data_IF_075664455887
#
_entry.id   IF_075664455887
#
_cell.length_a   1.000
_cell.length_b   1.000
_cell.length_c   1.000
_cell.angle_alpha   90.00
_cell.angle_beta   90.00
_cell.angle_gamma   90.00
#
_symmetry.space_group_name_H-M   'P 1'
#
loop_
_entity.id
_entity.type
_entity.pdbx_description
1 polymer ?
#
# COMPACT_ATOMS: atom_id res chain seq x y z
N UNK A 1 -51.32 20.75 -21.06
CA UNK A 1 -49.80 20.48 -20.96
C UNK A 1 -49.72 20.55 -19.94
N UNK A 2 -48.21 19.51 -19.41
CA UNK A 2 -48.23 19.52 -17.81
C UNK A 2 -47.01 20.56 -18.18
N UNK A 3 -47.69 21.52 -16.71
CA UNK A 3 -46.09 22.74 -16.41
C UNK A 3 -45.20 21.75 -15.03
N UNK A 4 -44.53 21.08 -16.18
CA UNK A 4 -43.03 20.29 -15.35
C UNK A 4 -42.32 21.40 -15.24
N UNK A 5 -42.58 22.67 -14.07
CA UNK A 5 -41.58 23.08 -13.46
C UNK A 5 -41.22 22.28 -12.77
N UNK A 6 -39.77 21.76 -12.71
CA UNK A 6 -39.00 20.79 -11.79
C UNK A 6 -38.45 22.08 -10.75
N UNK A 7 -39.10 21.85 -9.46
CA UNK A 7 -38.97 22.70 -8.60
C UNK A 7 -37.53 22.54 -8.53
N UNK A 8 -36.74 23.97 -8.24
CA UNK A 8 -35.00 23.93 -7.53
C UNK A 8 -35.17 22.73 -6.18
N UNK A 9 -36.31 22.62 -5.31
CA UNK A 9 -36.24 21.03 -4.03
C UNK A 9 -35.93 19.77 -5.19
N UNK A 10 -36.83 19.29 -6.26
CA UNK A 10 -36.47 18.30 -6.78
C UNK A 10 -35.11 18.37 -7.22
N UNK A 11 -34.99 19.36 -8.22
CA UNK A 11 -33.28 19.15 -8.62
C UNK A 11 -32.20 18.97 -7.35
N UNK A 12 -32.32 19.61 -6.35
CA UNK A 12 -31.43 19.51 -5.35
C UNK A 12 -31.44 17.96 -4.61
N UNK A 13 -32.93 17.57 -4.79
CA UNK A 13 -32.66 16.57 -4.23
C UNK A 13 -31.85 15.21 -4.91
N UNK A 14 -32.51 14.87 -6.42
CA UNK A 14 -31.63 14.41 -7.22
C UNK A 14 -30.49 14.26 -7.41
N UNK A 15 -29.90 16.22 -7.44
CA UNK A 15 -28.37 15.67 -7.39
C UNK A 15 -27.89 15.24 -5.38
N UNK A 16 -28.63 15.11 -4.82
CA UNK A 16 -28.07 15.05 -3.57
C UNK A 16 -27.84 13.08 -3.52
N UNK A 17 -28.73 12.32 -4.21
CA UNK A 17 -29.25 11.16 -4.67
C UNK A 17 -27.88 11.15 -5.42
N UNK A 18 -27.73 11.21 -6.81
CA UNK A 18 -26.80 10.93 -7.56
C UNK A 18 -25.22 11.18 -6.77
N UNK A 19 -25.18 12.09 -6.13
CA UNK A 19 -24.02 12.31 -5.83
C UNK A 19 -23.65 11.32 -4.20
N UNK A 20 -24.57 10.84 -3.83
CA UNK A 20 -24.81 10.13 -2.64
C UNK A 20 -24.16 8.68 -3.21
N UNK A 21 -24.50 8.15 -4.54
CA UNK A 21 -23.90 7.01 -5.12
C UNK A 21 -23.13 6.86 -5.84
N UNK A 22 -22.66 7.86 -6.38
CA UNK A 22 -21.09 7.94 -6.90
C UNK A 22 -20.00 7.86 -5.86
N UNK A 23 -20.65 8.87 -4.43
CA UNK A 23 -19.76 8.59 -3.15
C UNK A 23 -19.77 7.01 -2.55
N UNK A 24 -20.89 6.18 -2.92
CA UNK A 24 -20.56 4.86 -2.42
C UNK A 24 -19.63 4.59 -3.15
N UNK A 25 -19.92 4.17 -4.15
CA UNK A 25 -19.28 3.60 -5.68
C UNK A 25 -17.63 3.75 -5.27
N UNK A 26 -17.23 4.96 -5.15
CA UNK A 26 -16.08 5.57 -5.29
C UNK A 26 -15.36 5.90 -3.58
N UNK A 27 -16.27 5.29 -2.76
CA UNK A 27 -15.94 5.18 -1.45
C UNK A 27 -15.96 3.66 -1.53
N UNK A 28 -16.17 2.50 -2.05
CA UNK A 28 -16.00 1.22 -2.24
C UNK A 28 -14.42 0.75 -2.40
N UNK A 29 -14.57 1.67 -3.80
CA UNK A 29 -13.35 1.81 -4.77
C UNK A 29 -12.06 2.25 -3.83
N UNK A 30 -12.08 2.89 -3.28
CA UNK A 30 -11.12 3.64 -2.78
C UNK A 30 -10.75 3.07 -1.13
N UNK A 31 -11.64 1.81 -0.44
CA UNK A 31 -11.64 1.13 0.40
C UNK A 31 -10.70 -0.13 0.02
N UNK A 32 -10.96 -0.58 -1.12
CA UNK A 32 -10.71 -2.05 -1.85
C UNK A 32 -8.52 -1.90 -2.50
N UNK A 33 -8.31 -0.64 -2.65
CA UNK A 33 -7.91 -0.16 -3.59
C UNK A 33 -6.20 -0.28 -3.00
N UNK A 34 -5.01 -0.88 -3.70
CA UNK A 34 -3.73 -1.22 -2.50
C UNK A 34 -3.40 0.50 -2.18
N UNK A 35 -2.50 -0.02 -1.16
CA UNK A 35 -1.99 1.15 -0.47
C UNK A 35 -0.67 1.87 -1.58
N UNK A 36 -0.66 3.16 -1.79
CA UNK A 36 -0.37 3.98 -2.17
C UNK A 36 1.14 3.74 -2.62
N UNK A 37 1.52 3.15 -1.90
CA UNK A 37 3.40 2.54 -2.38
C UNK A 37 3.25 1.50 -3.30
N UNK A 38 2.01 0.44 -3.21
CA UNK A 38 1.68 -0.03 -4.36
C UNK A 38 0.85 0.25 -5.62
N UNK A 39 0.19 0.94 -5.10
CA UNK A 39 -0.43 1.59 -6.08
C UNK A 39 -0.10 2.14 -7.23
N UNK A 40 1.03 3.04 -7.12
CA UNK A 40 1.43 3.60 -7.71
C UNK A 40 3.01 3.34 -8.51
N UNK A 41 3.41 2.07 -7.86
CA UNK A 41 4.63 1.29 -8.14
C UNK A 41 4.26 0.02 -9.08
N UNK A 42 3.04 -0.26 -9.19
CA UNK A 42 2.58 -1.31 -10.33
C UNK A 42 1.75 -0.97 -11.20
N UNK A 43 1.19 0.61 -11.18
CA UNK A 43 0.26 1.38 -12.17
C UNK A 43 -1.15 0.91 -12.08
N UNK A 44 -1.52 0.19 -10.60
CA UNK A 44 -2.84 -0.35 -10.90
C UNK A 44 -3.98 0.91 -11.38
N UNK A 45 -5.01 0.56 -11.87
CA UNK A 45 -5.44 0.74 -12.43
C UNK A 45 -7.12 -0.25 -12.00
N UNK A 46 -8.62 0.58 -12.43
CA UNK A 46 -9.89 -0.04 -12.22
C UNK A 46 -10.61 0.69 -13.07
N UNK A 47 -11.70 0.04 -14.34
CA UNK A 47 -12.03 1.02 -15.06
C UNK A 47 -11.17 1.94 -15.98
N UNK A 48 -9.99 1.48 -16.14
CA UNK A 48 -8.94 2.83 -17.33
C UNK A 48 -8.82 4.23 -15.84
N UNK A 49 -9.11 4.27 -14.85
CA UNK A 49 -8.69 4.69 -14.27
C UNK A 49 -7.80 4.03 -12.86
N UNK A 50 -6.53 5.12 -12.47
CA UNK A 50 -5.40 4.50 -11.61
C UNK A 50 -6.42 5.55 -10.05
N UNK A 51 -5.66 5.03 -9.03
CA UNK A 51 -6.06 5.44 -7.73
C UNK A 51 -6.07 7.07 -7.31
N UNK A 52 -5.47 7.62 -8.25
CA UNK A 52 -5.89 9.31 -7.59
C UNK A 52 -6.75 9.86 -8.75
N UNK A 53 -7.23 9.43 -10.40
CA UNK A 53 -8.41 9.12 -10.86
C UNK A 53 -9.94 9.18 -9.93
N UNK A 54 -9.49 7.75 -9.47
CA UNK A 54 -10.42 7.09 -8.20
C UNK A 54 -10.82 8.64 -7.02
N UNK A 55 -9.92 8.72 -6.22
CA UNK A 55 -9.58 9.82 -5.20
C UNK A 55 -10.24 11.32 -6.12
N UNK A 56 -9.98 11.83 -6.86
CA UNK A 56 -10.41 13.08 -7.24
C UNK A 56 -12.16 12.90 -7.84
N UNK A 57 -12.63 11.86 -8.43
CA UNK A 57 -14.15 11.45 -8.46
C UNK A 57 -14.70 12.09 -7.13
N UNK A 58 -14.12 11.10 -6.08
CA UNK A 58 -14.52 11.15 -4.79
C UNK A 58 -14.82 12.23 -4.04
N UNK A 59 -13.73 13.05 -4.31
CA UNK A 59 -13.44 14.05 -3.74
C UNK A 59 -14.32 15.36 -4.24
N UNK A 60 -14.17 15.53 -5.29
CA UNK A 60 -14.91 16.56 -6.36
C UNK A 60 -16.43 16.12 -5.98
N UNK A 61 -16.91 15.01 -5.74
CA UNK A 61 -18.84 14.26 -5.32
C UNK A 61 -18.74 15.09 -4.37
N UNK A 62 -18.14 14.38 -3.17
CA UNK A 62 -17.96 14.93 -2.00
C UNK A 62 -18.33 16.35 -1.50
N UNK A 63 -17.58 17.17 -2.00
CA UNK A 63 -17.70 19.16 -1.95
C UNK A 63 -19.22 19.13 -3.12
N UNK A 64 -19.45 18.58 -4.20
CA UNK A 64 -20.67 18.42 -4.39
C UNK A 64 -22.23 18.10 -3.44
N UNK A 65 -21.53 16.74 -2.40
CA UNK A 65 -22.89 16.31 -1.89
C UNK A 65 -22.90 17.05 -0.51
N UNK A 66 -21.96 17.19 0.09
CA UNK A 66 -21.70 19.05 0.99
C UNK A 66 -22.67 20.08 0.60
N UNK A 67 -22.30 20.96 -0.42
CA UNK A 67 -23.09 21.95 -0.97
C UNK A 67 -24.71 21.41 -1.34
N UNK A 68 -25.01 20.44 -1.77
CA UNK A 68 -26.04 19.92 -2.09
C UNK A 68 -27.01 19.48 -1.08
N UNK A 69 -26.71 19.17 0.07
CA UNK A 69 -26.93 18.73 1.15
C UNK A 69 -27.24 19.91 1.80
N UNK A 70 -26.58 21.21 2.25
CA UNK A 70 -26.31 22.27 2.46
C UNK A 70 -28.26 23.13 2.31
N UNK A 71 -28.30 22.94 0.60
CA UNK A 71 -29.19 23.62 -0.33
C UNK A 71 -30.12 22.42 -0.01
N UNK A 72 -30.09 21.87 0.16
CA UNK A 72 -31.47 20.55 0.64
C UNK A 72 -32.02 20.94 1.64
N UNK A 73 -31.05 21.12 2.93
CA UNK A 73 -31.88 20.99 4.11
C UNK A 73 -32.02 22.79 4.39
N UNK A 74 -31.49 24.07 3.44
CA UNK A 74 -31.77 25.30 3.82
C UNK A 74 -33.74 25.05 2.71
N UNK A 75 -34.10 24.41 1.32
CA UNK A 75 -35.22 24.51 0.35
C UNK A 75 -36.10 23.42 1.46
N UNK A 76 -35.51 22.90 2.00
CA UNK A 76 -36.58 21.85 2.71
C UNK A 76 -36.55 22.09 4.06
N UNK A 77 -36.35 23.35 4.65
CA UNK A 77 -36.46 23.63 6.12
C UNK A 77 -37.17 23.48 6.55
N UNK A 78 -38.55 24.01 5.91
CA UNK A 78 -40.09 24.13 6.67
C UNK A 78 -40.62 22.70 6.83
N UNK A 79 -40.35 21.53 5.20
CA UNK A 79 -41.05 20.07 5.83
C UNK A 79 -39.97 19.68 7.14
N UNK A 80 -38.99 19.55 6.53
CA UNK A 80 -37.75 19.55 8.13
C UNK A 80 -38.69 19.79 9.22
N UNK A 81 -38.38 21.25 9.45
CA UNK A 81 -39.13 21.56 10.78
C UNK A 81 -40.41 20.68 11.41
N UNK A 82 -41.56 20.95 10.42
CA UNK A 82 -42.29 20.01 10.78
C UNK A 82 -42.53 18.73 11.01
N UNK A 83 -41.83 17.58 9.85
CA UNK A 83 -41.23 16.47 10.36
C UNK A 83 -41.08 16.19 11.42
N UNK A 84 -39.71 17.22 11.99
CA UNK A 84 -39.72 16.90 13.55
C UNK A 84 -40.68 17.37 14.12
N UNK A 85 -41.52 18.39 14.46
CA UNK A 85 -42.57 18.39 15.45
C UNK A 85 -43.56 17.82 15.46
N UNK A 86 -44.36 17.52 14.06
CA UNK A 86 -45.08 16.63 14.25
C UNK A 86 -45.06 14.78 14.62
N UNK A 87 -43.59 14.43 14.77
CA UNK A 87 -42.91 13.82 15.82
C UNK A 87 -43.06 14.00 17.21
N UNK A 88 -42.71 14.88 17.07
CA UNK A 88 -42.00 15.80 19.21
C UNK A 88 -43.71 15.62 19.53
N UNK A 89 -44.77 15.92 19.06
CA UNK A 89 -46.12 16.01 19.15
C UNK A 89 -46.80 14.34 19.38
N UNK A 90 -46.56 13.70 18.75
CA UNK A 90 -47.02 12.39 18.51
C UNK A 90 -46.23 11.45 20.08
N UNK A 91 -46.47 11.38 21.41
CA UNK A 91 -45.88 10.39 22.30
C UNK A 91 -45.03 9.44 22.06
N UNK A 92 -43.99 9.69 23.04
CA UNK A 92 -42.51 9.07 23.35
C UNK A 92 -41.59 8.25 22.60
N UNK A 93 -41.99 7.51 21.24
CA UNK A 93 -40.66 6.80 20.81
C UNK A 93 -39.82 7.76 20.13
N UNK A 94 -39.71 9.04 19.65
CA UNK A 94 -39.02 10.15 18.89
C UNK A 94 -38.03 10.57 19.60
N UNK A 95 -38.00 10.64 21.35
CA UNK A 95 -36.82 10.92 22.27
C UNK A 95 -35.50 9.72 22.17
N UNK A 96 -36.49 8.96 22.32
CA UNK A 96 -35.36 7.57 22.81
C UNK A 96 -34.76 6.76 20.73
N UNK A 97 -35.44 7.02 19.87
CA UNK A 97 -34.55 6.98 18.68
C UNK A 97 -33.75 8.04 18.10
N UNK A 98 -34.06 9.32 18.64
CA UNK A 98 -32.93 10.40 18.56
C UNK A 98 -31.83 10.03 19.42
N UNK A 99 -32.21 10.32 20.44
CA UNK A 99 -31.12 9.90 21.49
C UNK A 99 -30.22 8.75 21.09
N UNK A 100 -30.34 7.62 20.97
CA UNK A 100 -29.93 6.38 20.30
C UNK A 100 -28.93 6.68 19.21
N UNK A 101 -29.87 7.47 18.43
CA UNK A 101 -28.98 7.64 17.04
C UNK A 101 -27.99 8.93 16.95
N UNK A 102 -28.11 9.82 17.97
CA UNK A 102 -26.90 10.44 18.38
C UNK A 102 -26.10 9.99 19.31
N UNK A 103 -26.49 9.02 19.91
CA UNK A 103 -25.49 8.55 20.80
C UNK A 103 -24.45 7.48 20.58
N UNK A 104 -25.43 6.54 19.45
CA UNK A 104 -24.72 5.32 18.87
C UNK A 104 -23.58 6.37 17.85
N UNK A 105 -24.09 7.40 17.20
CA UNK A 105 -23.02 8.24 16.55
C UNK A 105 -21.89 8.50 16.80
N UNK A 106 -22.39 9.36 18.35
CA UNK A 106 -21.23 9.97 19.09
C UNK A 106 -20.38 8.55 19.42
N UNK A 107 -20.73 7.77 20.03
CA UNK A 107 -19.80 6.33 20.45
C UNK A 107 -19.51 5.67 19.32
N UNK A 108 -19.79 5.64 17.89
CA UNK A 108 -19.00 5.71 16.60
C UNK A 108 -17.59 6.44 16.54
N UNK A 109 -17.80 7.56 16.63
CA UNK A 109 -17.32 8.64 16.22
C UNK A 109 -15.95 8.40 17.57
N UNK A 110 -16.46 8.40 18.22
CA UNK A 110 -15.61 8.58 19.80
C UNK A 110 -14.54 6.91 19.43
N UNK A 111 -14.93 5.74 19.15
CA UNK A 111 -14.16 4.39 19.18
C UNK A 111 -13.30 4.39 17.57
N UNK A 112 -13.94 5.16 16.31
CA UNK A 112 -12.78 5.21 15.47
C UNK A 112 -11.79 5.90 15.77
N UNK A 113 -11.85 7.61 16.19
CA UNK A 113 -10.72 8.63 16.90
C UNK A 113 -9.91 8.01 17.90
N UNK A 114 -10.16 6.54 18.91
CA UNK A 114 -9.86 5.74 19.85
C UNK A 114 -8.50 4.78 19.07
N UNK A 115 -8.98 4.33 17.86
CA UNK A 115 -9.38 2.77 17.18
C UNK A 115 -9.62 1.57 18.13
N UNK A 116 -11.17 1.66 18.51
CA UNK A 116 -11.46 0.70 19.46
C UNK A 116 -12.51 0.00 19.20
N UNK A 117 -12.71 -1.31 18.93
CA UNK A 117 -13.58 -2.22 18.74
C UNK A 117 -15.16 -1.51 19.21
N UNK A 118 -15.93 -2.12 18.16
CA UNK A 118 -16.17 -2.37 16.37
C UNK A 118 -15.91 -1.67 15.85
N UNK A 119 -15.10 -0.20 15.70
CA UNK A 119 -15.16 0.58 14.57
C UNK A 119 -13.69 0.23 14.26
N UNK A 120 -12.62 -0.40 14.81
CA UNK A 120 -11.19 -0.67 14.30
C UNK A 120 -11.37 -1.94 13.61
N UNK A 121 -12.17 -2.69 14.01
CA UNK A 121 -12.50 -4.23 12.80
C UNK A 121 -12.65 -3.54 10.95
N UNK A 122 -13.37 -2.57 11.26
CA UNK A 122 -13.49 -1.50 9.68
C UNK A 122 -12.72 -1.54 9.17
N UNK A 123 -11.30 -1.03 10.14
CA UNK A 123 -10.08 -0.44 9.78
C UNK A 123 -8.76 -1.53 9.54
N UNK A 124 -9.52 -2.79 10.43
CA UNK A 124 -8.49 -3.79 10.53
C UNK A 124 -8.56 -4.06 8.82
N UNK A 125 -10.07 -4.87 8.80
CA UNK A 125 -10.42 -5.70 7.07
C UNK A 125 -10.09 -4.23 5.88
N UNK A 126 -10.14 -3.37 6.14
CA UNK A 126 -9.49 -2.29 5.29
C UNK A 126 -7.86 -2.42 5.02
N UNK A 127 -6.91 -2.71 5.80
CA UNK A 127 -5.64 -2.87 5.96
C UNK A 127 -5.43 -4.50 5.66
N UNK A 128 -6.37 -5.17 5.72
CA UNK A 128 -5.88 -6.53 5.32
C UNK A 128 -6.21 -6.92 3.95
N UNK A 129 -7.31 -6.58 3.33
CA UNK A 129 -7.86 -6.44 1.76
C UNK A 129 -6.58 -5.60 1.15
N UNK A 130 -5.54 -4.23 1.59
CA UNK A 130 -4.73 -3.55 1.34
C UNK A 130 -3.50 -4.44 0.89
N UNK A 131 -3.40 -4.84 1.87
CA UNK A 131 -2.11 -6.12 1.87
C UNK A 131 -1.95 -7.38 0.91
N UNK A 132 -3.47 -7.48 0.69
CA UNK A 132 -3.85 -8.83 0.16
C UNK A 132 -3.43 -8.69 -1.11
N UNK A 133 -2.87 -7.20 -1.55
CA UNK A 133 -2.53 -7.16 -3.10
C UNK A 133 -0.90 -7.08 -3.32
N UNK A 134 -0.21 -7.60 -2.23
CA UNK A 134 1.10 -7.88 -1.75
C UNK A 134 1.16 -9.77 -1.74
N UNK A 135 1.45 -9.89 -2.77
CA UNK A 135 1.45 -11.78 -2.93
C UNK A 135 3.29 -11.93 -3.02
N UNK A 136 3.79 -11.24 -3.33
CA UNK A 136 4.96 -10.90 -3.56
C UNK A 136 5.93 -10.42 -2.92
N UNK A 137 7.17 -10.79 -2.61
CA UNK A 137 8.45 -9.32 -2.03
C UNK A 137 8.33 -8.29 -2.90
N UNK A 138 8.66 -9.24 -4.36
CA UNK A 138 8.87 -8.30 -5.59
C UNK A 138 8.21 -6.66 -5.89
N UNK A 139 6.83 -7.11 -5.39
CA UNK A 139 5.94 -5.95 -5.87
C UNK A 139 5.60 -4.77 -4.50
N UNK A 140 6.46 -5.27 -3.48
CA UNK A 140 6.99 -4.01 -2.66
C UNK A 140 7.78 -2.66 -3.43
N UNK A 141 7.92 -1.62 -3.28
CA UNK A 141 8.92 -0.96 -3.41
C UNK A 141 9.91 -0.58 -3.11
N UNK A 142 11.33 -0.12 -3.28
CA UNK A 142 12.36 -0.60 -2.20
C UNK A 142 12.61 0.51 -1.35
N UNK A 143 11.81 1.72 -1.17
CA UNK A 143 11.47 2.15 -0.19
C UNK A 143 10.21 3.18 -1.06
N UNK A 144 9.43 3.67 0.25
CA UNK A 144 8.19 4.60 -0.18
C UNK A 144 8.70 5.54 -1.32
N UNK A 145 7.65 5.97 -1.98
CA UNK A 145 7.77 6.55 -3.35
C UNK A 145 8.58 6.72 -4.36
N UNK A 146 9.34 5.15 -4.67
CA UNK A 146 10.29 5.16 -5.22
C UNK A 146 10.01 5.16 -6.76
N UNK A 147 8.96 5.11 -6.84
CA UNK A 147 8.63 6.03 -8.46
C UNK A 147 9.05 6.69 -8.77
N UNK A 148 8.64 7.88 -7.63
CA UNK A 148 9.28 9.50 -8.12
C UNK A 148 11.03 9.45 -7.76
N UNK A 149 11.58 8.13 -7.29
CA UNK A 149 12.93 8.62 -7.47
C UNK A 149 13.88 8.90 -8.63
N UNK A 150 14.45 9.38 -9.00
CA UNK A 150 15.13 9.50 -10.12
C UNK A 150 16.37 8.93 -10.31
N UNK A 151 16.50 7.95 -10.96
CA UNK A 151 17.28 6.66 -11.12
C UNK A 151 19.19 6.86 -10.96
N UNK A 152 19.16 8.47 -10.73
CA UNK A 152 20.45 8.68 -10.05
C UNK A 152 20.44 8.70 -8.49
N UNK A 153 19.27 9.19 -7.98
CA UNK A 153 18.72 8.99 -6.71
C UNK A 153 18.77 7.34 -6.26
N UNK A 154 18.08 6.37 -6.95
CA UNK A 154 17.51 5.14 -6.90
C UNK A 154 19.30 4.69 -6.78
N UNK A 155 20.14 5.35 -7.69
CA UNK A 155 21.51 4.49 -7.76
C UNK A 155 22.35 4.70 -6.46
N UNK A 156 22.19 5.81 -5.68
CA UNK A 156 23.05 6.59 -4.72
C UNK A 156 22.27 5.70 -3.70
N UNK A 157 21.16 5.21 -3.59
CA UNK A 157 20.23 4.34 -2.57
C UNK A 157 20.29 3.32 -2.05
N UNK A 158 20.51 2.31 -3.70
CA UNK A 158 20.54 1.28 -3.52
C UNK A 158 21.95 0.69 -3.72
N UNK A 159 22.48 1.53 -3.81
CA UNK A 159 24.06 1.48 -3.61
C UNK A 159 24.34 0.62 -5.30
N UNK A 160 24.44 0.65 -6.38
CA UNK A 160 24.67 0.20 -7.72
C UNK A 160 25.11 1.40 -8.97
N UNK A 161 25.89 1.14 -9.62
CA UNK A 161 26.25 1.55 -10.42
C UNK A 161 25.44 2.59 -11.28
N UNK A 162 25.35 3.80 -11.93
CA UNK A 162 24.13 4.58 -12.46
C UNK A 162 24.37 4.26 -13.76
N UNK A 163 25.66 4.32 -14.69
CA UNK A 163 25.76 4.66 -16.22
C UNK A 163 25.66 2.81 -16.19
N UNK A 164 26.50 1.59 -15.82
CA UNK A 164 25.68 0.33 -15.64
C UNK A 164 24.02 0.29 -15.97
N UNK A 165 23.20 0.68 -15.04
CA UNK A 165 22.32 0.49 -15.08
C UNK A 165 21.50 1.82 -16.08
N UNK A 166 21.57 2.38 -16.83
CA UNK A 166 21.42 3.12 -18.18
C UNK A 166 21.84 2.51 -18.77
N UNK A 167 22.79 1.57 -19.47
CA UNK A 167 23.30 0.72 -20.48
C UNK A 167 22.80 -0.18 -20.80
N UNK A 168 22.31 -0.73 -19.03
CA UNK A 168 21.56 -2.12 -19.10
C UNK A 168 19.98 -1.78 -19.58
N UNK A 169 18.64 -0.44 -19.40
CA UNK A 169 17.65 -0.33 -19.64
C UNK A 169 18.04 0.10 -21.32
N UNK A 170 18.93 1.02 -22.02
CA UNK A 170 18.97 0.81 -23.14
C UNK A 170 19.53 -0.05 -24.28
N UNK A 171 19.99 -0.75 -23.70
CA UNK A 171 20.51 -2.39 -24.29
C UNK A 171 18.97 -3.11 -24.34
N UNK A 172 18.02 -3.08 -23.36
CA UNK A 172 16.94 -3.59 -23.81
C UNK A 172 15.53 -3.00 -24.28
N UNK A 173 16.54 -2.10 -24.61
CA UNK A 173 15.39 -0.89 -25.79
C UNK A 173 14.28 -0.01 -25.15
N UNK A 174 14.67 0.43 -24.13
CA UNK A 174 14.41 1.33 -23.13
C UNK A 174 14.18 2.62 -23.76
N UNK A 175 13.63 3.67 -23.88
CA UNK A 175 13.98 5.24 -23.80
C UNK A 175 14.13 5.73 -22.55
N UNK A 176 15.70 5.62 -22.66
CA UNK A 176 16.00 6.59 -20.94
C UNK A 176 16.88 7.63 -21.16
N UNK A 177 16.62 8.48 -21.18
CA UNK A 177 17.93 10.41 -21.49
C UNK A 177 18.93 9.98 -20.48
N UNK A 178 18.51 10.17 -19.72
CA UNK A 178 19.34 10.60 -18.28
C UNK A 178 19.01 10.07 -17.27
N UNK A 179 20.36 9.64 -15.97
CA UNK A 179 19.93 9.58 -14.65
C UNK A 179 18.79 10.54 -13.69
N UNK A 180 18.43 11.98 -14.33
CA UNK A 180 17.69 12.39 -13.66
C UNK A 180 16.23 12.51 -13.70
N UNK A 181 15.98 11.32 -14.61
CA UNK A 181 14.32 11.01 -14.59
C UNK A 181 14.12 9.88 -13.53
N UNK A 182 12.96 10.18 -13.03
CA UNK A 182 12.09 9.27 -12.49
C UNK A 182 12.01 7.78 -13.04
N UNK A 183 11.76 6.92 -12.28
CA UNK A 183 11.76 5.36 -12.91
C UNK A 183 10.08 6.33 -13.07
N UNK A 184 9.07 6.59 -12.35
CA UNK A 184 7.27 6.78 -13.43
C UNK A 184 7.89 7.01 -14.69
N UNK A 185 8.58 8.78 -14.78
CA UNK A 185 8.80 9.07 -16.03
C UNK A 185 9.06 7.93 -17.04
N UNK A 186 10.43 7.09 -17.19
CA UNK A 186 10.96 5.86 -17.40
C UNK A 186 9.92 5.41 -18.11
N UNK A 187 8.81 4.78 -16.90
CA UNK A 187 7.88 4.00 -17.33
C UNK A 187 7.10 4.20 -18.14
N UNK A 188 6.47 5.25 -17.94
CA UNK A 188 5.04 5.85 -18.63
C UNK A 188 5.71 5.88 -20.11
N UNK A 189 7.26 6.60 -19.92
CA UNK A 189 7.60 6.54 -21.57
C UNK A 189 7.54 5.16 -22.51
N UNK A 190 7.69 4.36 -21.51
CA UNK A 190 8.07 2.92 -22.31
C UNK A 190 7.05 2.24 -22.26
N UNK A 191 5.51 2.64 -21.39
CA UNK A 191 4.78 2.09 -21.50
C UNK A 191 4.75 0.70 -20.37
N UNK A 192 5.71 0.93 -19.41
CA UNK A 192 5.81 -0.03 -18.57
C UNK A 192 5.41 0.68 -17.16
N UNK A 193 5.78 -0.40 -15.88
CA UNK A 193 5.68 -0.04 -14.31
C UNK A 193 6.79 0.33 -13.99
N UNK A 194 6.90 1.21 -13.06
CA UNK A 194 8.17 1.24 -12.29
C UNK A 194 8.98 0.32 -11.45
N UNK A 195 8.09 -0.84 -10.97
CA UNK A 195 8.96 -1.65 -11.08
C UNK A 195 9.25 -2.62 -12.04
N UNK A 196 8.77 -2.99 -13.27
CA UNK A 196 9.06 -3.55 -14.18
C UNK A 196 10.33 -2.80 -14.68
N UNK A 197 10.28 -1.69 -15.56
CA UNK A 197 11.85 -0.70 -15.15
C UNK A 197 12.86 -0.96 -14.11
N UNK A 198 12.26 -1.07 -12.84
CA UNK A 198 13.00 -1.29 -11.37
C UNK A 198 14.15 -3.10 -11.91
N UNK A 199 13.18 -3.75 -12.38
CA UNK A 199 14.01 -5.33 -12.35
C UNK A 199 14.30 -5.30 -13.66
N UNK A 200 14.68 -4.42 -14.44
CA UNK A 200 15.32 -4.85 -15.70
C UNK A 200 16.95 -3.76 -14.98
N UNK A 201 17.04 -3.55 -13.89
CA UNK A 201 18.09 -2.76 -13.65
C UNK A 201 18.91 -3.91 -12.97
N UNK A 202 20.26 -3.80 -13.63
CA UNK A 202 21.59 -5.19 -12.99
C UNK A 202 21.76 -4.57 -11.53
N UNK A 203 21.55 -5.55 -10.62
CA UNK A 203 21.61 -5.59 -9.31
C UNK A 203 23.10 -6.68 -9.13
N UNK A 204 24.07 -5.98 -8.55
CA UNK A 204 25.71 -6.75 -8.03
C UNK A 204 24.75 -8.16 -7.19
N UNK A 205 24.64 -9.05 -7.70
CA UNK A 205 24.36 -10.21 -6.98
C UNK A 205 25.92 -10.29 -6.58
N UNK A 206 25.96 -10.70 -5.18
CA UNK A 206 27.59 -11.12 -4.34
C UNK A 206 28.01 -12.05 -5.10
N UNK A 207 28.57 -12.45 -5.98
CA UNK A 207 29.20 -13.81 -6.57
C UNK A 207 29.13 -14.74 -5.23
N UNK A 208 28.90 -16.30 -5.58
CA UNK A 208 28.93 -16.95 -4.74
C UNK A 208 29.89 -17.47 -3.90
N UNK A 209 29.69 -17.75 -2.64
CA UNK A 209 30.61 -17.40 -1.82
C UNK A 209 31.35 -18.98 -2.13
N UNK A 210 32.44 -18.86 -1.74
CA UNK A 210 33.28 -20.51 -1.75
C UNK A 210 33.07 -21.02 0.18
N UNK A 211 32.27 -22.00 0.17
CA UNK A 211 31.97 -22.55 1.33
C UNK A 211 33.27 -23.05 1.79
N UNK A 212 34.55 -22.98 1.34
CA UNK A 212 35.28 -23.42 2.22
C UNK A 212 35.96 -22.54 2.96
N UNK A 213 36.05 -21.36 2.88
CA UNK A 213 37.04 -20.17 3.51
C UNK A 213 35.71 -19.43 4.60
N UNK A 214 35.99 -19.82 5.98
CA UNK A 214 34.77 -18.51 7.31
C UNK A 214 35.49 -17.63 6.46
N UNK A 215 34.06 -16.18 6.53
CA UNK A 215 34.45 -15.51 6.30
C UNK A 215 34.36 -14.44 7.62
N UNK A 216 34.90 -13.27 7.82
CA UNK A 216 34.78 -12.57 8.83
C UNK A 216 33.32 -11.47 9.05
N UNK A 217 32.29 -10.98 9.76
CA UNK A 217 30.87 -10.98 10.06
C UNK A 217 31.34 -9.02 9.27
N UNK A 218 32.23 -8.67 9.09
CA UNK A 218 32.84 -7.28 8.74
C UNK A 218 32.64 -7.77 7.20
N UNK A 219 33.14 -8.72 6.61
CA UNK A 219 33.13 -9.32 5.17
C UNK A 219 31.71 -9.60 4.30
N UNK A 220 31.39 -9.82 4.62
CA UNK A 220 30.05 -10.25 5.17
C UNK A 220 29.00 -9.49 5.18
N UNK A 221 29.02 -8.02 6.10
CA UNK A 221 28.12 -7.01 6.19
C UNK A 221 28.82 -6.09 4.99
N UNK A 222 29.98 -6.04 4.58
CA UNK A 222 30.39 -5.11 3.26
C UNK A 222 29.88 -5.74 2.09
N UNK A 223 29.92 -7.25 2.22
CA UNK A 223 29.40 -7.71 0.56
C UNK A 223 27.70 -7.83 0.36
N UNK A 224 27.43 -7.92 1.27
CA UNK A 224 25.86 -8.63 1.60
C UNK A 224 24.78 -6.83 1.93
N UNK A 225 25.36 -6.03 2.47
CA UNK A 225 24.90 -4.77 2.11
C UNK A 225 23.93 -4.60 1.80
N UNK A 226 22.57 -3.91 1.78
CA UNK A 226 22.01 -3.43 0.66
C UNK A 226 21.00 -4.55 -0.31
N UNK A 227 21.57 -5.89 -0.15
CA UNK A 227 21.19 -6.89 -1.12
C UNK A 227 19.63 -6.96 -0.80
N UNK A 228 19.08 -6.45 0.18
CA UNK A 228 17.31 -6.68 0.57
C UNK A 228 17.41 -8.29 1.75
N UNK A 229 18.54 -8.77 2.39
CA UNK A 229 18.20 -9.72 2.62
C UNK A 229 17.17 -10.27 3.67
N UNK A 230 16.32 -9.19 4.44
CA UNK A 230 15.27 -9.02 5.44
C UNK A 230 14.29 -9.39 4.30
N UNK A 231 14.23 -9.23 3.33
CA UNK A 231 12.79 -9.44 2.26
C UNK A 231 13.20 -11.05 1.97
N UNK A 232 13.98 -11.35 1.81
CA UNK A 232 14.22 -12.96 1.27
C UNK A 232 13.50 -14.26 2.00
N UNK A 233 13.06 -14.98 1.82
CA UNK A 233 12.88 -16.24 2.39
C UNK A 233 14.79 -17.19 2.73
N UNK A 234 14.76 -18.09 3.94
CA UNK A 234 15.74 -18.77 3.80
C UNK A 234 16.90 -19.59 2.52
N UNK A 235 15.19 -20.14 1.71
CA UNK A 235 15.76 -20.51 0.18
C UNK A 235 16.55 -19.51 -0.47
N UNK A 236 15.69 -18.44 -0.53
CA UNK A 236 16.38 -17.72 -1.74
C UNK A 236 17.59 -16.88 -0.83
N UNK A 237 18.12 -17.07 0.09
CA UNK A 237 19.26 -16.72 0.99
C UNK A 237 20.03 -17.51 0.37
N UNK A 238 20.10 -18.93 0.57
CA UNK A 238 20.91 -20.01 0.28
C UNK A 238 21.50 -20.19 -1.07
N UNK A 239 20.53 -19.81 -1.88
CA UNK A 239 20.50 -19.87 -3.24
C UNK A 239 21.26 -18.53 -3.40
N UNK A 240 21.54 -17.62 -2.81
CA UNK A 240 22.06 -16.19 -3.12
C UNK A 240 23.59 -16.53 -2.74
N UNK A 241 23.84 -17.33 -1.77
CA UNK A 241 24.85 -17.51 -1.53
C UNK A 241 25.80 -19.20 -2.32
N UNK A 242 24.64 -19.80 -2.87
CA UNK A 242 25.05 -20.81 -3.33
C UNK A 242 25.19 -22.37 -2.48
N UNK A 243 24.32 -22.12 -1.52
CA UNK A 243 24.32 -23.14 -0.47
C UNK A 243 23.29 -24.03 -1.03
N UNK A 244 22.57 -25.24 -0.54
CA UNK A 244 21.73 -25.95 -0.10
C UNK A 244 20.65 -25.68 0.75
N UNK A 245 19.33 -25.11 0.61
CA UNK A 245 19.02 -24.99 2.18
C UNK A 245 18.71 -25.68 3.03
N UNK A 246 18.74 -27.05 2.97
CA UNK A 246 19.09 -28.45 4.09
C UNK A 246 20.40 -27.72 4.66
N UNK A 247 21.57 -27.29 4.23
CA UNK A 247 22.79 -27.32 5.17
C UNK A 247 22.31 -25.69 5.91
N UNK A 248 21.21 -24.81 5.28
CA UNK A 248 21.07 -23.58 5.72
C UNK A 248 20.96 -23.68 6.87
N UNK A 249 19.77 -24.42 7.11
CA UNK A 249 18.68 -24.90 7.79
C UNK A 249 19.53 -25.69 9.32
N UNK A 250 20.49 -26.56 8.69
CA UNK A 250 21.33 -27.38 9.89
C UNK A 250 21.94 -26.31 10.88
N UNK A 251 22.54 -25.39 10.29
CA UNK A 251 23.58 -24.18 10.33
C UNK A 251 22.84 -23.23 11.51
N UNK A 252 21.90 -23.02 10.82
CA UNK A 252 20.64 -22.19 11.75
C UNK A 252 19.78 -22.95 12.78
N UNK A 253 20.19 -24.13 13.03
CA UNK A 253 19.22 -24.90 14.08
C UNK A 253 20.45 -25.19 14.68
N UNK A 254 21.79 -25.30 14.45
CA UNK A 254 22.91 -26.14 15.35
C UNK A 254 23.56 -24.16 16.45
N UNK A 255 22.72 -23.00 15.61
CA UNK A 255 23.01 -21.84 16.37
C UNK A 255 21.12 -21.97 17.02
N UNK A 256 20.59 -22.63 17.70
CA UNK A 256 19.34 -22.72 17.94
C UNK A 256 18.01 -22.00 17.37
N UNK A 257 18.31 -21.88 16.05
CA UNK A 257 16.79 -21.11 15.31
C UNK A 257 16.51 -22.62 14.43
N UNK A 258 14.91 -22.75 15.08
CA UNK A 258 14.19 -23.20 13.90
C UNK A 258 13.95 -22.12 12.65
N UNK A 259 14.09 -22.91 11.44
CA UNK A 259 13.84 -22.17 10.40
C UNK A 259 13.26 -23.44 9.25
N UNK A 260 11.96 -23.10 8.48
CA UNK A 260 11.59 -23.55 7.54
C UNK A 260 12.11 -22.85 6.10
N UNK A 261 11.72 -23.79 5.05
CA UNK A 261 12.61 -23.29 3.56
C UNK A 261 12.19 -21.99 3.36
N UNK A 262 10.76 -21.70 3.38
CA UNK A 262 9.89 -20.55 3.08
C UNK A 262 9.95 -19.30 4.22
N UNK A 263 10.44 -19.62 5.24
CA UNK A 263 10.29 -18.43 6.58
C UNK A 263 10.88 -17.28 5.89
N UNK A 264 10.54 -16.02 6.41
CA UNK A 264 11.21 -14.64 6.41
C UNK A 264 12.41 -14.61 7.05
N UNK A 265 13.55 -14.34 6.41
CA UNK A 265 15.06 -14.03 7.42
C UNK A 265 14.75 -12.75 7.92
N UNK A 266 13.80 -11.79 7.69
CA UNK A 266 13.45 -10.64 8.87
C UNK A 266 12.91 -11.20 10.04
N UNK A 267 11.55 -11.78 10.18
CA UNK A 267 10.83 -12.64 10.97
C UNK A 267 11.89 -13.72 11.65
N UNK A 268 12.78 -14.65 11.01
CA UNK A 268 13.38 -15.38 12.18
C UNK A 268 14.18 -14.35 12.46
N UNK A 269 14.98 -13.36 12.23
CA UNK A 269 16.06 -12.45 12.98
C UNK A 269 15.59 -11.85 14.11
N UNK A 270 14.35 -11.28 13.78
CA UNK A 270 13.42 -10.51 14.63
C UNK A 270 12.45 -11.48 15.85
N UNK A 271 12.33 -12.49 15.62
CA UNK A 271 12.07 -13.46 16.90
C UNK A 271 13.18 -13.66 17.48
N UNK A 272 14.63 -14.16 17.15
CA UNK A 272 15.35 -14.48 17.44
C UNK A 272 16.20 -13.46 18.09
N UNK A 273 16.01 -12.39 18.20
CA UNK A 273 16.74 -10.34 18.59
C UNK A 273 17.57 -10.73 17.65
N UNK A 274 17.76 -10.91 16.55
CA UNK A 274 19.21 -11.03 15.52
C UNK A 274 18.88 -9.71 14.32
N UNK A 275 20.07 -9.45 13.84
CA UNK A 275 19.66 -8.76 12.46
C UNK A 275 19.49 -9.51 11.61
N UNK A 276 19.08 -9.38 10.03
CA UNK A 276 18.76 -10.45 9.04
C UNK A 276 19.98 -10.84 8.71
N UNK A 277 21.72 -9.79 9.11
CA UNK A 277 22.69 -9.86 8.88
C UNK A 277 23.60 -11.02 9.15
N UNK A 278 23.04 -10.33 10.77
CA UNK A 278 23.69 -11.92 11.86
C UNK A 278 23.35 -13.34 11.09
N UNK A 279 21.83 -13.32 10.77
CA UNK A 279 21.50 -14.92 10.20
C UNK A 279 22.50 -15.31 9.16
N UNK A 280 22.17 -14.52 8.21
CA UNK A 280 23.76 -14.85 7.20
C UNK A 280 25.30 -15.30 7.43
N UNK A 281 25.39 -15.04 8.87
CA UNK A 281 26.95 -15.16 9.36
C UNK A 281 26.63 -16.62 9.64
N UNK A 282 25.72 -16.81 10.38
CA UNK A 282 25.67 -17.97 10.53
C UNK A 282 25.40 -19.28 9.58
N UNK A 283 24.35 -18.63 8.47
CA UNK A 283 24.76 -19.88 7.33
C UNK A 283 25.55 -20.03 6.73
N UNK A 284 26.45 -18.83 6.17
CA UNK A 284 27.70 -19.05 6.17
C UNK A 284 28.72 -19.81 6.95
N UNK A 285 29.16 -19.55 8.00
CA UNK A 285 30.57 -19.73 8.74
C UNK A 285 29.92 -21.26 9.64
N UNK A 286 28.23 -21.39 9.95
CA UNK A 286 28.09 -22.60 10.67
C UNK A 286 28.13 -21.98 11.96
N UNK A 287 26.92 -22.23 12.87
CA UNK A 287 26.81 -22.05 14.39
C UNK A 287 27.51 -22.39 14.86
N UNK A 288 28.82 -21.15 15.72
CA UNK A 288 29.55 -21.54 16.80
C UNK A 288 28.93 -22.10 18.19
#
# INVERSE_FOLDING_TARGET
MRKNKQSIRSLTAFIVTWAFVVLMVTGLVLYVVPHGRIAYWIHWSLWGLEKDRWAWIHMTFGGVFILAAFLHLYFNWKPFKQYIADRIQGHLAFKREILIATLATLVLVVLSALDLPPASWIIQLNSDIKNAWVTEPALEPPFGHAEEASLAALAKRMDFDLEPALSALRDRGLAVENGRETLEQIARRNGMTPMAVYALIPRPQPAPVSTEEKMTPEEIEARFAGTGLGRKRLSEVCEMVGLDVRTGQERLASAGIEAGPDDGIRDLADANGKRPIDLLVIILNGGQ
#
